data_IF_821575690165
#
_entry.id   IF_821575690165
#
_cell.length_a   1.000
_cell.length_b   1.000
_cell.length_c   1.000
_cell.angle_alpha   90.00
_cell.angle_beta   90.00
_cell.angle_gamma   90.00
#
_symmetry.space_group_name_H-M   'P 1'
#
loop_
_entity.id
_entity.type
_entity.pdbx_description
1 polymer ?
#
# COMPACT_ATOMS: atom_id res chain seq x y z
N UNK A 1 15.78 -7.35 -13.26
CA UNK A 1 16.62 -6.89 -12.39
C UNK A 1 17.11 -7.56 -11.05
N UNK A 2 17.84 -7.70 -10.69
CA UNK A 2 18.71 -8.57 -9.43
C UNK A 2 19.35 -7.86 -8.86
N UNK A 3 19.16 -7.78 -7.04
CA UNK A 3 20.17 -7.16 -5.78
C UNK A 3 21.29 -6.97 -6.59
N UNK A 4 22.11 -7.90 -7.00
CA UNK A 4 23.17 -8.15 -7.54
C UNK A 4 23.79 -7.57 -8.85
N UNK A 5 23.08 -7.24 -9.70
CA UNK A 5 23.00 -6.67 -10.77
C UNK A 5 23.20 -5.11 -10.73
N UNK A 6 22.21 -4.75 -9.85
CA UNK A 6 22.24 -3.32 -9.71
C UNK A 6 23.41 -2.77 -8.79
N UNK A 7 23.66 -3.42 -7.66
CA UNK A 7 25.16 -3.19 -7.08
C UNK A 7 26.37 -3.23 -8.02
N UNK A 8 26.49 -3.95 -9.12
CA UNK A 8 27.18 -4.06 -9.97
C UNK A 8 26.98 -2.87 -10.60
N UNK A 9 25.83 -2.24 -11.22
CA UNK A 9 25.58 -1.44 -12.15
C UNK A 9 26.06 -0.13 -11.27
N UNK A 10 25.63 0.20 -9.94
CA UNK A 10 25.98 1.88 -8.81
C UNK A 10 27.86 1.59 -9.07
N UNK A 11 28.49 0.70 -9.39
CA UNK A 11 29.66 0.70 -9.11
C UNK A 11 29.91 1.07 -10.38
N UNK A 12 29.93 1.39 -11.37
CA UNK A 12 29.90 1.75 -12.93
C UNK A 12 30.31 3.21 -12.84
N UNK A 13 30.78 3.84 -13.75
CA UNK A 13 30.89 5.24 -14.03
C UNK A 13 29.64 5.68 -14.07
N UNK A 14 29.01 4.90 -15.21
CA UNK A 14 27.32 5.29 -16.01
C UNK A 14 26.54 5.35 -14.41
N UNK A 15 26.60 4.23 -13.84
CA UNK A 15 25.56 3.94 -12.65
C UNK A 15 25.85 5.19 -11.61
N UNK A 16 26.99 5.81 -11.61
CA UNK A 16 27.32 6.75 -10.42
C UNK A 16 26.86 8.67 -10.96
N UNK A 17 26.66 8.23 -12.01
CA UNK A 17 26.22 9.09 -12.54
C UNK A 17 24.76 9.54 -13.04
N UNK A 18 24.21 8.41 -12.73
CA UNK A 18 22.23 8.07 -12.86
C UNK A 18 22.34 7.93 -11.22
N UNK A 19 22.94 7.56 -10.61
CA UNK A 19 21.92 7.28 -9.00
C UNK A 19 23.16 7.74 -8.04
N UNK A 20 23.07 8.38 -7.07
CA UNK A 20 23.82 9.11 -5.89
C UNK A 20 23.34 8.02 -5.00
N UNK A 21 24.40 7.73 -4.45
CA UNK A 21 23.70 7.18 -3.02
C UNK A 21 23.35 7.83 -1.57
N UNK A 22 22.44 7.76 -0.98
CA UNK A 22 23.08 8.73 0.28
C UNK A 22 24.46 8.38 1.01
N UNK A 23 24.53 9.01 2.20
CA UNK A 23 25.90 8.49 2.83
C UNK A 23 25.77 7.57 3.80
N UNK A 24 24.67 7.09 3.77
CA UNK A 24 24.25 5.66 4.80
C UNK A 24 24.90 4.33 4.09
N UNK A 25 24.55 4.45 2.75
CA UNK A 25 24.66 3.53 1.70
C UNK A 25 26.06 3.79 1.16
N UNK A 26 26.77 4.66 0.53
CA UNK A 26 28.22 4.77 -0.03
C UNK A 26 29.35 5.62 0.98
N UNK A 27 30.22 4.54 0.30
CA UNK A 27 31.86 5.95 0.94
C UNK A 27 31.98 6.16 -0.27
N UNK A 28 33.13 7.32 -0.08
CA UNK A 28 33.82 7.93 -0.89
C UNK A 28 35.33 6.97 -1.16
N UNK A 29 35.46 6.81 -2.12
CA UNK A 29 36.67 6.05 -2.85
C UNK A 29 37.36 7.13 -4.12
N UNK A 30 38.92 7.06 -4.18
CA UNK A 30 39.39 7.63 -5.04
C UNK A 30 40.23 6.74 -5.81
N UNK A 31 40.21 6.53 -6.95
CA UNK A 31 40.64 5.22 -7.67
C UNK A 31 40.94 6.21 -8.94
N UNK A 32 42.84 6.08 -9.15
CA UNK A 32 43.18 7.34 -10.47
C UNK A 32 42.56 8.46 -10.73
N UNK A 33 42.51 9.20 -9.51
CA UNK A 33 42.35 10.65 -9.04
C UNK A 33 40.58 10.70 -9.90
N UNK A 34 39.67 9.66 -9.94
CA UNK A 34 38.50 9.98 -10.00
C UNK A 34 37.96 9.70 -8.71
N UNK A 35 37.05 10.72 -7.99
CA UNK A 35 36.62 10.36 -6.60
C UNK A 35 35.04 9.80 -7.04
N UNK A 36 34.41 8.44 -6.59
CA UNK A 36 33.35 7.81 -6.42
C UNK A 36 32.28 7.16 -5.48
N UNK A 37 31.34 7.35 -5.21
CA UNK A 37 30.48 6.96 -4.04
C UNK A 37 30.37 5.59 -3.93
N UNK A 38 31.16 4.72 -4.24
CA UNK A 38 30.90 3.08 -3.69
C UNK A 38 29.95 2.58 -2.49
N UNK A 39 28.92 1.75 -3.09
CA UNK A 39 28.36 1.61 -2.26
C UNK A 39 29.31 0.27 -0.82
N UNK A 40 28.90 0.21 0.43
CA UNK A 40 29.32 -0.38 0.94
C UNK A 40 28.15 -1.41 2.02
N UNK A 41 27.14 -1.26 0.77
CA UNK A 41 26.63 -2.85 1.18
C UNK A 41 25.49 -2.62 -0.06
N UNK A 42 24.36 -4.05 0.00
CA UNK A 42 23.68 -4.07 -1.06
C UNK A 42 22.91 -2.29 -1.09
N UNK A 43 22.37 -1.51 -2.17
CA UNK A 43 21.66 -0.58 -1.98
C UNK A 43 20.26 -0.62 -2.15
N UNK A 44 19.96 -1.82 -3.05
CA UNK A 44 18.33 -1.98 -2.82
C UNK A 44 18.81 -3.51 -2.85
N UNK A 45 17.62 -4.32 -1.95
CA UNK A 45 17.10 -5.66 -1.92
C UNK A 45 15.89 -5.75 -2.67
N UNK A 46 16.17 -6.50 -3.83
CA UNK A 46 14.86 -7.55 -4.30
C UNK A 46 14.64 -8.71 -4.08
N UNK A 47 13.99 -8.62 -2.95
CA UNK A 47 12.83 -10.02 -2.75
C UNK A 47 11.51 -10.45 -3.72
N UNK A 48 11.66 -11.51 -3.65
CA UNK A 48 10.42 -12.19 -4.79
C UNK A 48 9.34 -12.52 -3.68
N UNK A 49 7.76 -12.05 -4.59
CA UNK A 49 6.75 -11.60 -3.51
C UNK A 49 6.57 -13.28 -3.15
N UNK A 50 6.51 -13.36 -1.73
CA UNK A 50 5.67 -14.31 -1.18
C UNK A 50 4.27 -14.16 -1.25
N UNK A 51 3.54 -15.63 -1.28
CA UNK A 51 2.09 -15.77 -1.55
C UNK A 51 1.54 -14.95 -0.56
N UNK A 52 1.88 -15.08 1.01
CA UNK A 52 0.88 -14.10 1.39
C UNK A 52 1.22 -12.84 1.66
N UNK A 53 1.75 -12.11 0.66
CA UNK A 53 2.72 -10.71 0.85
C UNK A 53 3.42 -10.50 1.31
N UNK A 54 4.50 -10.02 1.52
CA UNK A 54 5.53 -9.59 2.79
C UNK A 54 5.45 -8.30 3.14
N UNK A 55 5.71 -7.89 4.03
CA UNK A 55 5.59 -6.34 5.33
C UNK A 55 6.57 -5.69 4.19
N UNK A 56 5.89 -4.61 4.04
CA UNK A 56 7.00 -3.29 3.59
C UNK A 56 7.41 -2.38 5.11
N UNK A 57 8.80 -2.58 5.40
CA UNK A 57 9.15 -1.83 5.99
C UNK A 57 9.19 -0.37 6.08
N UNK A 58 9.05 -0.02 5.07
CA UNK A 58 8.95 1.84 4.52
C UNK A 58 7.86 1.74 4.99
N UNK A 59 6.46 0.96 5.60
CA UNK A 59 5.35 1.44 6.64
C UNK A 59 5.61 1.75 7.94
N UNK A 60 7.23 1.78 8.22
CA UNK A 60 7.47 1.86 9.83
C UNK A 60 7.49 3.56 10.12
N UNK A 61 6.83 3.85 10.81
CA UNK A 61 6.43 5.67 11.31
C UNK A 61 8.05 6.01 11.04
N UNK A 62 9.25 5.98 11.54
CA UNK A 62 10.44 6.29 11.19
C UNK A 62 10.88 6.80 9.59
N UNK A 63 10.77 5.76 8.90
CA UNK A 63 10.81 5.59 7.62
C UNK A 63 9.55 6.26 6.76
N UNK A 64 8.92 5.86 7.23
CA UNK A 64 6.99 6.68 6.23
C UNK A 64 7.35 8.20 6.43
N UNK A 65 7.42 8.37 7.93
CA UNK A 65 7.92 10.19 8.23
C UNK A 65 8.73 10.73 7.05
N UNK A 66 10.15 10.18 6.84
CA UNK A 66 11.24 10.07 5.52
C UNK A 66 11.19 10.54 4.56
N UNK A 67 9.75 9.48 4.41
CA UNK A 67 9.29 9.33 2.67
C UNK A 67 8.10 10.52 2.50
N UNK A 68 7.61 10.89 3.51
CA UNK A 68 6.13 11.55 3.52
C UNK A 68 7.27 13.26 3.69
N UNK A 69 8.10 13.33 4.35
CA UNK A 69 8.82 14.94 4.04
C UNK A 69 8.77 15.43 2.66
N UNK A 70 9.18 14.08 1.95
CA UNK A 70 9.20 14.74 0.22
C UNK A 70 7.83 14.59 -0.43
N UNK A 71 6.20 14.42 0.49
CA UNK A 71 5.44 13.95 -0.46
C UNK A 71 4.44 15.53 -0.16
N UNK A 72 3.66 16.43 -1.05
CA UNK A 72 2.86 17.53 -0.87
C UNK A 72 1.23 16.80 -0.71
N UNK A 73 0.94 16.94 0.27
CA UNK A 73 -0.72 16.44 0.15
C UNK A 73 -1.88 17.66 0.00
N UNK A 74 -2.59 16.86 -0.79
CA UNK A 74 -3.19 18.06 -1.28
C UNK A 74 -5.08 17.83 -0.87
N UNK A 75 -5.53 18.76 -0.41
CA UNK A 75 -6.64 18.77 0.08
C UNK A 75 -7.83 18.07 -0.21
N UNK A 76 -8.32 17.32 0.44
CA UNK A 76 -9.57 15.70 0.33
C UNK A 76 -10.71 16.97 0.77
N UNK A 77 -10.78 17.85 1.20
CA UNK A 77 -12.36 18.48 2.27
C UNK A 77 -13.52 18.88 0.87
N UNK A 78 -13.39 18.75 -0.14
CA UNK A 78 -14.11 19.27 -1.46
C UNK A 78 -14.71 17.52 -1.81
N UNK A 79 -14.12 16.68 -1.75
CA UNK A 79 -14.45 15.05 -2.05
C UNK A 79 -15.43 14.40 -0.75
N UNK A 80 -14.53 14.62 0.66
CA UNK A 80 -15.55 14.34 1.45
C UNK A 80 -15.70 14.75 2.57
N UNK A 81 -16.45 14.57 3.61
CA UNK A 81 -16.84 15.47 5.15
C UNK A 81 -15.85 14.55 6.12
N UNK A 82 -15.55 13.45 5.99
CA UNK A 82 -14.68 12.54 7.06
C UNK A 82 -13.40 11.94 5.70
N UNK A 83 -12.57 11.61 6.72
CA UNK A 83 -11.40 11.17 5.78
C UNK A 83 -10.47 10.02 6.19
N UNK A 84 -9.96 9.09 5.40
CA UNK A 84 -9.33 7.80 6.00
C UNK A 84 -7.94 7.67 5.92
N UNK A 85 -6.68 7.87 6.12
CA UNK A 85 -5.39 7.56 5.83
C UNK A 85 -5.39 5.67 6.48
N UNK A 86 -5.00 5.20 4.81
CA UNK A 86 -4.46 3.87 5.04
C UNK A 86 -3.04 3.60 5.74
N UNK A 87 -2.53 2.73 6.13
CA UNK A 87 -1.21 2.24 6.60
C UNK A 87 -0.34 2.36 5.36
N UNK A 88 1.10 3.06 5.60
CA UNK A 88 1.88 3.16 4.46
C UNK A 88 1.42 4.26 3.39
N UNK A 89 0.38 5.39 3.91
CA UNK A 89 -0.09 6.75 3.22
C UNK A 89 0.57 7.58 3.87
N UNK A 90 0.78 8.32 3.28
CA UNK A 90 0.92 9.88 3.45
C UNK A 90 -0.12 11.03 4.10
N UNK A 91 -1.24 10.67 2.96
CA UNK A 91 -1.71 11.61 2.51
C UNK A 91 -3.46 11.09 3.26
N UNK A 92 -4.09 11.97 3.82
CA UNK A 92 -5.68 11.76 4.15
C UNK A 92 -6.36 11.44 2.67
N UNK A 93 -7.57 10.56 2.35
CA UNK A 93 -7.88 10.49 1.28
C UNK A 93 -9.29 9.65 1.03
N UNK A 94 -10.57 10.23 0.79
CA UNK A 94 -11.39 9.77 0.51
C UNK A 94 -11.58 8.75 -0.32
N UNK A 95 -11.64 7.81 0.40
CA UNK A 95 -11.94 6.21 0.05
C UNK A 95 -12.28 4.99 1.53
N UNK A 96 -11.87 3.90 1.17
CA UNK A 96 -12.00 3.22 2.30
C UNK A 96 -11.48 1.63 2.50
N UNK A 97 -11.29 1.57 3.76
CA UNK A 97 -9.95 0.24 4.26
C UNK A 97 -11.10 -0.78 4.88
N UNK A 98 -10.45 -1.82 4.65
CA UNK A 98 -11.00 -3.10 5.55
C UNK A 98 -9.75 -3.30 5.84
N UNK A 99 -9.42 -4.18 7.55
CA UNK A 99 -8.52 -4.78 7.80
C UNK A 99 -8.75 -6.02 8.31
N UNK A 100 -7.69 -6.63 8.50
CA UNK A 100 -8.24 -8.38 9.17
C UNK A 100 -6.94 -8.87 9.61
N UNK A 101 -7.56 -10.32 9.91
CA UNK A 101 -6.12 -11.18 9.79
C UNK A 101 -6.34 -12.36 9.84
N UNK A 102 -5.89 -13.25 8.63
CA UNK A 102 -5.99 -14.56 8.19
C UNK A 102 -4.73 -15.29 8.33
N UNK A 103 -4.73 -16.23 8.43
CA UNK A 103 -3.49 -17.18 7.82
C UNK A 103 -3.90 -18.20 6.33
N UNK A 104 -5.32 -18.51 6.25
CA UNK A 104 -5.97 -18.88 4.67
C UNK A 104 -5.46 -18.33 3.96
N UNK A 105 -6.22 -16.77 3.98
CA UNK A 105 -5.94 -16.22 2.60
C UNK A 105 -4.38 -15.80 2.12
N UNK A 106 -4.17 -15.93 0.37
CA UNK A 106 -3.22 -15.44 -0.10
C UNK A 106 -2.78 -13.94 -1.15
N UNK A 107 -2.33 -13.15 -1.27
CA UNK A 107 -2.90 -12.10 -2.11
C UNK A 107 -3.30 -12.17 -2.89
N UNK A 108 -3.21 -13.64 -3.85
CA UNK A 108 -3.97 -13.55 -5.03
C UNK A 108 -5.10 -14.11 -4.48
N UNK A 109 -5.52 -14.73 -4.09
CA UNK A 109 -7.02 -15.15 -3.34
C UNK A 109 -8.02 -14.12 -2.88
N UNK A 110 -7.35 -13.28 -1.79
CA UNK A 110 -7.90 -11.97 -1.29
C UNK A 110 -8.34 -10.93 -3.00
N UNK A 111 -7.30 -10.64 -3.65
CA UNK A 111 -7.16 -10.09 -5.14
C UNK A 111 -8.28 -10.69 -6.24
N UNK A 112 -8.62 -11.53 -5.90
CA UNK A 112 -9.66 -13.03 -6.25
C UNK A 112 -11.35 -12.23 -5.89
N UNK A 113 -11.04 -12.36 -4.58
CA UNK A 113 -12.42 -11.59 -3.82
C UNK A 113 -12.63 -10.60 -4.20
N UNK A 114 -11.62 -9.74 -4.25
CA UNK A 114 -12.12 -8.10 -4.99
C UNK A 114 -12.50 -8.15 -5.64
N UNK A 115 -11.71 -8.82 -6.77
CA UNK A 115 -12.34 -8.54 -8.24
C UNK A 115 -13.65 -9.17 -8.23
N UNK A 116 -13.93 -10.43 -7.90
CA UNK A 116 -15.28 -11.16 -8.28
C UNK A 116 -16.63 -9.57 -7.43
N UNK A 117 -16.24 -9.45 -6.15
CA UNK A 117 -16.93 -8.22 -5.72
C UNK A 117 -17.38 -7.37 -6.62
N UNK A 118 -16.42 -6.62 -6.82
CA UNK A 118 -16.45 -5.51 -8.08
C UNK A 118 -17.24 -6.64 -9.24
N UNK A 119 -17.14 -7.19 -9.58
CA UNK A 119 -17.82 -7.59 -10.75
C UNK A 119 -19.56 -8.30 -10.86
N UNK A 120 -19.65 -8.46 -9.95
CA UNK A 120 -20.61 -8.65 -9.55
C UNK A 120 -21.73 -7.72 -9.04
N UNK A 121 -21.25 -6.49 -8.71
CA UNK A 121 -21.44 -5.27 -8.04
C UNK A 121 -21.70 -4.11 -8.82
N UNK A 122 -21.09 -4.30 -10.53
CA UNK A 122 -20.45 -3.81 -11.24
C UNK A 122 -20.04 -2.41 -10.93
N UNK A 123 -18.99 -2.62 -10.41
CA UNK A 123 -18.25 -1.95 -9.82
C UNK A 123 -16.59 -1.72 -10.05
N UNK A 124 -16.45 -2.21 -11.02
CA UNK A 124 -15.00 -2.34 -12.33
C UNK A 124 -14.33 -0.70 -12.39
N UNK A 125 -15.13 0.17 -12.94
CA UNK A 125 -14.69 0.93 -13.50
C UNK A 125 -14.94 2.53 -12.28
N UNK A 126 -14.66 2.11 -11.20
CA UNK A 126 -15.49 3.06 -10.28
C UNK A 126 -14.36 2.96 -9.14
N UNK A 127 -13.78 2.06 -8.76
CA UNK A 127 -12.55 1.49 -7.51
C UNK A 127 -11.23 1.26 -7.86
N UNK A 128 -10.20 1.21 -7.77
CA UNK A 128 -9.21 0.83 -7.55
C UNK A 128 -8.99 0.63 -5.78
N UNK A 129 -7.93 -0.59 -5.69
CA UNK A 129 -7.49 -1.43 -4.54
C UNK A 129 -5.85 -1.67 -4.76
N UNK A 130 -5.26 -1.45 -3.38
CA UNK A 130 -4.49 -1.67 -2.99
C UNK A 130 -4.41 -3.41 -1.76
N UNK A 131 -3.44 -3.85 -1.80
CA UNK A 131 -3.66 -5.07 -0.74
C UNK A 131 -2.08 -5.02 -0.08
N UNK A 132 -2.45 -4.86 1.44
CA UNK A 132 -1.12 -5.03 2.21
C UNK A 132 -0.75 -5.42 3.23
N UNK A 133 0.13 -6.34 3.26
CA UNK A 133 0.52 -6.99 4.58
C UNK A 133 1.17 -5.92 6.07
N UNK A 134 0.17 -5.82 6.96
CA UNK A 134 0.46 -4.39 7.58
C UNK A 134 1.34 -5.38 8.95
N UNK A 135 1.58 -6.89 9.01
CA UNK A 135 2.31 -6.72 10.09
C UNK A 135 3.71 -7.61 9.52
N UNK A 136 4.43 -7.34 10.49
CA UNK A 136 6.37 -7.66 10.31
C UNK A 136 6.37 -9.44 10.01
N UNK A 137 5.96 -9.77 11.73
CA UNK A 137 6.26 -11.11 12.72
C UNK A 137 4.73 -11.61 13.35
N UNK A 138 3.96 -11.56 12.37
CA UNK A 138 2.87 -12.36 12.62
C UNK A 138 2.76 -13.54 12.73
N UNK A 139 2.19 -14.74 13.39
CA UNK A 139 2.26 -15.88 13.06
C UNK A 139 0.65 -16.10 12.55
N UNK A 140 -0.03 -15.24 12.63
CA UNK A 140 -1.33 -14.81 11.75
C UNK A 140 -0.60 -13.47 11.20
N UNK A 141 -1.02 -13.66 9.64
CA UNK A 141 -0.81 -12.13 8.46
C UNK A 141 -1.77 -11.59 9.18
N UNK A 142 -1.92 -10.09 9.01
CA UNK A 142 -2.75 -9.20 9.11
C UNK A 142 -2.59 -8.05 7.31
N UNK A 143 -4.07 -8.30 7.20
CA UNK A 143 -4.27 -7.57 6.01
C UNK A 143 -4.67 -6.46 6.54
N UNK A 144 -4.13 -5.60 4.95
CA UNK A 144 -5.04 -4.23 4.74
C UNK A 144 -5.12 -4.00 3.23
N UNK A 145 -6.79 -3.58 2.87
CA UNK A 145 -7.23 -3.24 2.33
C UNK A 145 -7.98 -1.92 2.13
N UNK A 146 -7.25 -0.97 0.80
CA UNK A 146 -6.90 0.22 0.62
C UNK A 146 -7.87 0.34 -0.75
N UNK A 147 -9.20 1.16 -0.62
CA UNK A 147 -10.21 1.30 -1.91
C UNK A 147 -10.19 2.66 -2.15
N UNK A 148 -10.35 2.90 -3.25
CA UNK A 148 -10.06 4.17 -4.00
C UNK A 148 -10.74 4.16 -5.35
N UNK A 149 -11.52 5.86 -5.60
CA UNK A 149 -12.55 5.99 -6.47
C UNK A 149 -10.98 6.23 -7.61
N UNK A 150 -12.23 5.70 -8.85
CA UNK A 150 -11.31 5.75 -10.29
C UNK A 150 -11.94 7.50 -10.58
N UNK A 151 -13.26 7.63 -10.14
CA UNK A 151 -13.67 8.84 -10.27
C UNK A 151 -14.35 9.43 -9.26
N UNK A 152 -15.73 10.62 -9.49
CA UNK A 152 -16.38 11.37 -7.89
C UNK A 152 -16.26 10.05 -7.20
N UNK A 153 -15.88 10.68 -5.88
CA UNK A 153 -16.35 9.61 -4.34
C UNK A 153 -17.90 9.87 -4.46
N UNK A 154 -18.09 8.51 -4.08
CA UNK A 154 -19.98 8.24 -3.75
C UNK A 154 -19.76 7.06 -2.36
N UNK A 155 -19.48 7.52 -1.07
CA UNK A 155 -19.63 6.94 -0.13
C UNK A 155 -20.61 5.59 0.07
N UNK A 156 -21.67 5.55 -0.69
CA UNK A 156 -22.74 4.16 -0.88
C UNK A 156 -21.51 2.98 -1.24
N UNK A 157 -21.35 3.68 -2.63
CA UNK A 157 -20.20 2.65 -3.35
C UNK A 157 -19.41 2.24 -2.56
N UNK A 158 -18.45 2.74 -1.48
CA UNK A 158 -17.18 2.15 -0.64
C UNK A 158 -18.45 1.39 0.44
N UNK A 159 -18.96 1.09 0.72
CA UNK A 159 -19.97 0.76 1.82
C UNK A 159 -20.48 -0.25 1.28
N UNK A 160 -20.88 -0.43 0.15
CA UNK A 160 -21.53 -1.82 -0.61
C UNK A 160 -20.09 -2.51 -0.86
N UNK A 161 -19.51 -1.91 -1.29
CA UNK A 161 -17.94 -2.91 -1.74
C UNK A 161 -17.23 -3.75 -0.39
N UNK A 162 -17.18 -2.71 0.30
CA UNK A 162 -16.24 -3.26 1.88
C UNK A 162 -17.42 -3.84 2.70
N UNK A 163 -18.84 -4.32 2.29
CA UNK A 163 -19.83 -4.99 3.10
C UNK A 163 -19.90 -6.27 2.69
N UNK A 164 -19.80 -6.34 0.94
CA UNK A 164 -20.20 -7.60 0.22
C UNK A 164 -18.71 -8.30 0.51
N UNK A 165 -17.59 -7.55 0.48
CA UNK A 165 -16.24 -7.97 0.33
C UNK A 165 -16.21 -8.71 1.88
N UNK A 166 -16.24 -7.76 3.09
CA UNK A 166 -15.91 -8.84 4.40
C UNK A 166 -17.12 -9.76 4.45
N UNK A 167 -18.45 -9.34 3.48
CA UNK A 167 -18.95 -10.44 3.70
C UNK A 167 -18.83 -12.03 2.95
N UNK A 168 -18.13 -11.66 1.87
CA UNK A 168 -17.24 -12.50 1.18
C UNK A 168 -16.30 -13.55 1.70
N UNK A 169 -15.57 -12.77 2.40
CA UNK A 169 -13.97 -13.07 2.75
C UNK A 169 -14.52 -13.92 4.17
N UNK A 170 -15.57 -13.31 5.08
CA UNK A 170 -16.12 -14.21 6.23
C UNK A 170 -16.84 -15.65 5.91
N UNK A 171 -17.54 -15.41 4.40
CA UNK A 171 -18.02 -17.05 4.23
C UNK A 171 -17.33 -17.87 3.41
N UNK A 172 -16.19 -17.33 2.78
CA UNK A 172 -14.94 -18.54 2.66
C UNK A 172 -13.94 -19.11 3.85
N UNK A 173 -14.59 -18.71 4.75
CA UNK A 173 -13.82 -19.32 5.93
C UNK A 173 -14.02 -20.67 6.23
N UNK A 174 -13.96 -21.58 6.31
CA UNK A 174 -14.14 -22.80 6.89
C UNK A 174 -14.57 -22.82 8.38
N UNK A 175 -13.81 -22.21 9.44
CA UNK A 175 -14.31 -22.03 11.07
C UNK A 175 -14.22 -20.43 11.16
N UNK A 176 -14.23 -19.92 12.75
CA UNK A 176 -14.54 -18.63 12.90
C UNK A 176 -13.10 -17.96 12.96
N UNK A 177 -11.88 -18.64 13.18
CA UNK A 177 -10.40 -18.72 13.38
C UNK A 177 -9.95 -18.29 12.18
N UNK A 178 -10.54 -18.05 11.21
CA UNK A 178 -9.94 -18.51 9.76
C UNK A 178 -9.75 -16.77 8.89
N UNK A 179 -10.51 -16.34 10.13
CA UNK A 179 -10.62 -14.59 9.84
C UNK A 179 -11.28 -13.58 10.42
N UNK A 180 -10.52 -12.99 11.12
CA UNK A 180 -11.10 -12.52 12.69
C UNK A 180 -10.19 -11.00 12.66
N UNK A 181 -10.44 -10.33 13.47
CA UNK A 181 -9.72 -8.76 14.12
C UNK A 181 -10.27 -8.18 12.95
N UNK A 182 -11.32 -8.04 12.31
CA UNK A 182 -11.81 -7.49 11.27
C UNK A 182 -12.29 -6.15 11.54
N UNK A 183 -11.93 -4.93 11.38
CA UNK A 183 -12.38 -3.59 11.40
C UNK A 183 -12.40 -2.96 9.71
N UNK A 184 -13.40 -2.17 9.75
CA UNK A 184 -13.24 -1.03 8.18
C UNK A 184 -13.82 0.36 8.45
N UNK A 185 -13.25 1.19 8.09
CA UNK A 185 -13.80 2.45 8.19
C UNK A 185 -13.94 3.04 6.78
N UNK A 186 -14.62 4.45 6.36
CA UNK A 186 -14.88 4.57 5.02
C UNK A 186 -15.33 6.05 4.94
N UNK A 187 -14.77 7.07 4.24
CA UNK A 187 -14.92 8.36 4.30
C UNK A 187 -16.27 8.49 3.78
N UNK A 188 -16.70 9.37 4.31
CA UNK A 188 -18.69 10.12 3.96
C UNK A 188 -18.30 11.34 3.13
N UNK A 189 -19.39 11.32 2.49
CA UNK A 189 -19.98 12.33 1.80
C UNK A 189 -20.42 13.60 2.70
N UNK A 190 -19.92 14.98 1.92
CA UNK A 190 -20.50 15.62 2.57
C UNK A 190 -21.76 16.54 1.97
N UNK A 191 -23.07 16.25 2.51
CA UNK A 191 -24.05 16.00 2.27
C UNK A 191 -24.90 17.96 2.55
N UNK A 192 -23.97 18.80 3.60
CA UNK A 192 -23.84 19.70 3.56
C UNK A 192 -24.46 21.17 2.56
N UNK A 193 -23.81 20.96 1.10
CA UNK A 193 -23.91 21.28 -0.20
C UNK A 193 -25.48 20.89 -0.82
N UNK A 194 -25.85 20.02 -0.65
CA UNK A 194 -26.97 19.53 -1.33
C UNK A 194 -28.48 20.14 -0.74
N UNK A 195 -28.24 20.98 -0.38
CA UNK A 195 -29.54 22.06 -0.04
C UNK A 195 -29.27 23.68 -0.58
N UNK A 196 -29.35 23.83 -1.77
CA UNK A 196 -29.15 24.56 -2.67
C UNK A 196 -29.39 24.42 -4.07
N UNK A 197 -30.68 24.16 -4.34
CA UNK A 197 -31.13 24.47 -5.71
C UNK A 197 -32.66 23.13 -5.90
#
# INVERSE_FOLDING_TARGET
MTTASFTKFVRTLEGQYQVSLGHALAKESSVDNVSRMLPIKDPIIILNKEKMGSYNPNMENKTLSLICNYVQCHSVGLQCSTTVRPKGHCCDICGGVLKFASNKFTVDSIAGAIQQTMKENNLMDLLHYSIDRVDNDGVVPHYQIAVFPTKKYDDTVFQIFIMELDYKLSNSKGNSLEYFSVSYDWSRLDHSYSQGN
#
